data_IF_603675899324
#
_entry.id   IF_603675899324
#
_cell.length_a   1.000
_cell.length_b   1.000
_cell.length_c   1.000
_cell.angle_alpha   90.00
_cell.angle_beta   90.00
_cell.angle_gamma   90.00
#
_symmetry.space_group_name_H-M   'P 1'
#
loop_
_entity.id
_entity.type
_entity.pdbx_description
1 polymer ?
#
# COMPACT_ATOMS: atom_id res chain seq x y z
N UNK A 1 -17.23 -34.47 1.74
CA UNK A 1 -17.86 -33.35 1.90
C UNK A 1 -17.32 -33.07 3.20
N UNK A 2 -15.99 -32.79 2.91
CA UNK A 2 -14.40 -31.77 3.81
C UNK A 2 -13.76 -30.92 3.43
N UNK A 3 -14.30 -30.45 2.93
CA UNK A 3 -13.60 -28.76 2.25
C UNK A 3 -13.73 -28.32 3.06
N UNK A 4 -15.28 -27.94 3.67
CA UNK A 4 -15.72 -26.73 4.59
C UNK A 4 -15.31 -26.94 5.92
N UNK A 5 -14.48 -28.17 6.49
CA UNK A 5 -14.05 -28.32 7.79
C UNK A 5 -13.19 -27.09 7.99
N UNK A 6 -12.01 -27.23 6.92
CA UNK A 6 -10.72 -26.14 7.06
C UNK A 6 -11.25 -24.73 7.72
N UNK A 7 -10.57 -24.54 8.65
CA UNK A 7 -11.05 -23.44 9.08
C UNK A 7 -9.96 -22.47 8.55
N UNK A 8 -9.05 -22.70 8.07
CA UNK A 8 -8.22 -21.67 6.87
C UNK A 8 -9.14 -21.66 5.40
N UNK A 9 -10.32 -22.24 5.22
CA UNK A 9 -11.16 -21.86 4.01
C UNK A 9 -12.01 -21.44 4.18
N UNK A 10 -12.73 -21.39 5.81
CA UNK A 10 -14.15 -20.45 6.18
C UNK A 10 -13.74 -18.77 6.50
N UNK A 11 -12.16 -18.67 7.08
CA UNK A 11 -11.37 -17.36 7.35
C UNK A 11 -11.21 -16.81 6.02
N UNK A 12 -10.93 -17.55 4.86
CA UNK A 12 -10.46 -16.89 3.94
C UNK A 12 -11.83 -16.51 3.59
N UNK A 13 -12.89 -17.27 3.32
CA UNK A 13 -14.11 -16.67 2.82
C UNK A 13 -14.50 -15.62 3.38
N UNK A 14 -14.71 -15.73 4.68
CA UNK A 14 -15.24 -14.16 5.46
C UNK A 14 -14.33 -13.23 5.54
N UNK A 15 -12.87 -12.98 5.12
CA UNK A 15 -11.87 -11.90 4.93
C UNK A 15 -12.12 -11.59 3.15
N UNK A 16 -12.47 -12.62 2.48
CA UNK A 16 -13.00 -12.47 1.35
C UNK A 16 -13.85 -11.52 0.79
N UNK A 17 -14.73 -11.75 1.31
CA UNK A 17 -16.41 -11.46 1.65
C UNK A 17 -16.37 -10.06 1.65
N UNK A 18 -15.52 -9.41 3.15
CA UNK A 18 -14.55 -8.20 3.39
C UNK A 18 -14.23 -7.44 2.41
N UNK A 19 -13.21 -7.89 2.17
CA UNK A 19 -12.47 -7.21 0.90
C UNK A 19 -13.09 -6.89 -0.18
N UNK A 20 -13.58 -8.00 -0.55
CA UNK A 20 -14.71 -7.59 -1.73
C UNK A 20 -15.67 -6.24 -1.90
N UNK A 21 -15.88 -6.20 -0.55
CA UNK A 21 -16.57 -4.68 -0.26
C UNK A 21 -15.78 -3.86 -0.19
N UNK A 22 -14.44 -3.91 0.48
CA UNK A 22 -13.89 -2.47 1.24
C UNK A 22 -12.72 -2.13 -0.24
N UNK A 23 -12.20 -3.14 -1.36
CA UNK A 23 -11.41 -2.72 -2.09
C UNK A 23 -12.13 -2.08 -3.26
N UNK A 24 -13.28 -2.32 -4.01
CA UNK A 24 -13.58 -1.47 -4.65
C UNK A 24 -13.75 0.47 -4.59
N UNK A 25 -14.56 0.10 -2.79
CA UNK A 25 -14.24 1.29 -2.27
C UNK A 25 -13.29 2.48 -2.50
N UNK A 26 -11.73 1.52 -1.96
CA UNK A 26 -10.98 2.33 -2.10
C UNK A 26 -10.38 2.11 -3.55
N UNK A 27 -10.22 1.62 -4.30
CA UNK A 27 -10.26 1.82 -5.82
C UNK A 27 -10.54 2.97 -6.46
N UNK A 28 -12.04 2.88 -6.43
CA UNK A 28 -12.38 4.04 -7.15
C UNK A 28 -11.76 5.46 -6.40
N UNK A 29 -11.78 5.91 -5.53
CA UNK A 29 -11.05 7.19 -4.96
C UNK A 29 -9.66 7.06 -5.87
N UNK A 30 -8.52 6.04 -5.48
CA UNK A 30 -7.18 6.29 -6.16
C UNK A 30 -7.37 6.27 -7.41
N UNK A 31 -8.31 5.76 -8.74
CA UNK A 31 -8.49 5.58 -10.12
C UNK A 31 -8.89 6.93 -10.16
N UNK A 32 -10.09 7.68 -9.96
CA UNK A 32 -10.37 9.41 -9.73
C UNK A 32 -9.27 10.22 -9.53
N UNK A 33 -8.43 10.18 -8.29
CA UNK A 33 -7.82 11.67 -8.15
C UNK A 33 -6.39 11.22 -8.62
N UNK A 34 -5.59 10.21 -10.07
CA UNK A 34 -5.03 9.66 -10.86
C UNK A 34 -3.75 9.49 -9.83
N UNK A 35 -3.61 8.80 -8.67
CA UNK A 35 -3.25 8.01 -7.24
C UNK A 35 -2.30 7.00 -8.01
N UNK A 36 -2.62 6.53 -8.87
CA UNK A 36 -2.28 5.29 -9.82
C UNK A 36 -0.78 5.57 -9.69
N UNK A 37 0.34 6.54 -9.71
CA UNK A 37 1.46 6.84 -9.96
C UNK A 37 1.98 6.11 -8.44
N UNK A 38 1.44 7.05 -7.48
CA UNK A 38 1.62 6.64 -6.26
C UNK A 38 1.74 5.11 -5.45
N UNK A 39 0.69 4.41 -5.77
CA UNK A 39 0.55 2.86 -5.71
C UNK A 39 1.47 1.71 -6.33
N UNK A 40 1.98 2.32 -7.52
CA UNK A 40 3.07 1.99 -7.94
C UNK A 40 4.68 2.05 -8.00
N UNK A 41 4.74 3.85 -7.63
CA UNK A 41 5.69 3.94 -6.57
C UNK A 41 5.93 3.40 -4.97
N UNK A 42 4.75 3.27 -3.85
CA UNK A 42 4.93 2.60 -2.75
C UNK A 42 5.29 1.46 -3.19
N UNK A 43 4.65 0.32 -3.82
CA UNK A 43 5.02 -1.10 -3.84
C UNK A 43 6.59 -1.74 -4.16
N UNK A 44 7.20 -0.71 -5.12
CA UNK A 44 8.42 -0.34 -5.66
C UNK A 44 9.45 0.01 -4.21
N UNK A 45 8.83 0.91 -3.51
CA UNK A 45 9.47 1.28 -2.23
C UNK A 45 9.45 0.36 -1.28
N UNK A 46 8.07 0.19 -1.11
CA UNK A 46 8.03 -1.32 -0.02
C UNK A 46 8.97 -2.61 0.15
N UNK A 47 9.00 -2.74 -1.34
CA UNK A 47 9.68 -4.21 -1.24
C UNK A 47 11.28 -3.52 -1.31
N UNK A 48 11.80 -2.04 -1.83
CA UNK A 48 13.21 -1.99 -0.94
C UNK A 48 13.41 -1.84 0.33
N UNK A 49 12.43 -1.24 0.78
CA UNK A 49 12.21 -1.59 2.51
C UNK A 49 12.47 -2.31 3.21
N UNK A 50 11.82 -3.27 2.90
CA UNK A 50 11.90 -5.10 3.29
C UNK A 50 13.20 -5.64 2.65
N UNK A 51 13.80 -5.09 2.11
CA UNK A 51 14.81 -5.74 1.40
C UNK A 51 15.94 -5.20 2.43
N UNK A 52 15.82 -3.71 2.74
CA UNK A 52 16.68 -3.20 3.85
C UNK A 52 16.29 -3.85 5.16
N UNK A 53 15.09 -4.24 6.08
CA UNK A 53 15.25 -4.81 7.09
C UNK A 53 15.57 -6.06 7.21
N UNK A 54 15.64 -6.82 6.27
CA UNK A 54 16.22 -7.94 6.26
C UNK A 54 17.80 -8.63 6.51
N UNK A 55 18.17 -7.30 5.41
CA UNK A 55 19.77 -6.99 5.51
C UNK A 55 20.75 -6.62 6.99
N UNK A 56 19.14 -5.61 7.59
CA UNK A 56 20.07 -5.11 9.23
C UNK A 56 19.46 -6.60 10.02
N UNK A 57 18.85 -7.41 9.94
CA UNK A 57 18.31 -8.38 10.73
C UNK A 57 17.36 -7.55 11.54
N UNK A 58 16.84 -6.52 11.71
CA UNK A 58 15.88 -5.98 12.20
C UNK A 58 14.73 -7.00 11.41
N UNK A 59 13.24 -6.55 12.43
CA UNK A 59 11.79 -6.88 12.28
C UNK A 59 11.52 -6.31 10.74
N UNK A 60 11.46 -7.14 9.34
CA UNK A 60 11.08 -6.67 8.16
C UNK A 60 9.93 -5.59 7.60
N UNK A 61 8.58 -5.75 9.17
CA UNK A 61 7.54 -5.35 9.38
C UNK A 61 8.05 -3.57 9.39
N UNK A 62 8.95 -3.89 10.83
CA UNK A 62 9.02 -2.09 10.89
C UNK A 62 10.04 -1.39 10.25
N UNK A 63 11.03 -2.65 9.41
CA UNK A 63 11.98 -1.41 8.83
C UNK A 63 10.87 -0.76 7.19
N UNK A 64 10.58 -2.07 6.54
CA UNK A 64 9.45 -1.82 5.60
C UNK A 64 8.27 -0.60 5.78
N UNK A 65 7.88 -0.49 6.86
CA UNK A 65 6.72 0.43 7.53
C UNK A 65 7.31 1.90 7.74
N UNK A 66 8.88 1.83 7.77
CA UNK A 66 9.48 3.03 8.30
C UNK A 66 9.91 3.71 6.92
N UNK A 67 10.29 2.53 5.99
CA UNK A 67 10.79 3.38 4.90
C UNK A 67 9.75 3.81 3.70
N UNK A 68 8.76 3.18 3.91
CA UNK A 68 7.16 3.33 3.57
C UNK A 68 6.50 4.44 3.33
N UNK A 69 6.69 5.22 5.04
CA UNK A 69 6.60 6.44 5.64
C UNK A 69 7.54 7.52 5.21
N UNK A 70 8.17 7.26 4.77
CA UNK A 70 9.51 7.79 4.40
C UNK A 70 9.57 8.46 2.87
N UNK A 71 9.14 7.17 2.10
CA UNK A 71 8.88 7.27 0.82
C UNK A 71 7.45 7.67 0.08
N UNK A 72 6.78 7.75 1.29
CA UNK A 72 4.97 8.49 1.08
C UNK A 72 4.96 9.74 1.24
N UNK A 73 5.78 10.20 2.27
CA UNK A 73 6.36 11.90 2.82
C UNK A 73 6.81 12.15 2.12
N UNK A 74 7.97 11.73 1.10
CA UNK A 74 8.95 12.45 0.03
C UNK A 74 8.21 12.93 -0.96
N UNK A 75 7.28 11.52 -1.53
CA UNK A 75 6.28 11.69 -2.63
C UNK A 75 5.53 13.31 -2.36
N UNK A 76 4.87 13.16 -1.01
CA UNK A 76 3.63 14.09 -1.01
C UNK A 76 5.00 15.43 -0.85
N UNK A 77 5.62 15.84 -0.29
CA UNK A 77 6.58 17.00 -0.34
C UNK A 77 6.51 17.08 -1.72
N UNK A 78 6.78 16.87 -2.89
CA UNK A 78 7.16 16.74 -4.26
C UNK A 78 6.12 17.05 -4.56
N UNK A 79 5.01 16.86 -4.71
CA UNK A 79 3.50 16.96 -5.17
C UNK A 79 3.08 18.47 -4.66
N UNK A 80 3.17 18.49 -2.95
CA UNK A 80 2.84 19.89 -2.83
C UNK A 80 3.87 20.94 -3.37
N UNK A 81 4.63 20.71 -3.69
CA UNK A 81 5.87 21.76 -4.19
C UNK A 81 5.27 21.91 -5.97
N UNK A 82 5.04 20.97 -6.51
CA UNK A 82 4.62 20.68 -7.89
C UNK A 82 3.06 21.65 -7.98
N UNK A 83 2.36 21.55 -6.93
CA UNK A 83 0.89 21.87 -6.67
C UNK A 83 1.12 23.42 -6.61
N UNK A 84 2.01 23.65 -5.69
CA UNK A 84 1.98 25.25 -5.30
C UNK A 84 2.55 25.99 -6.82
N UNK A 85 3.59 25.09 -7.52
CA UNK A 85 4.43 25.75 -9.01
C UNK A 85 2.82 26.25 -9.86
N UNK A 86 2.29 25.24 -9.92
CA UNK A 86 0.83 25.59 -10.81
C UNK A 86 -0.22 26.20 -10.65
N UNK A 87 -0.10 26.49 -9.67
CA UNK A 87 -1.00 27.34 -8.69
C UNK A 87 -0.50 29.05 -9.22
N UNK A 88 1.03 29.49 -9.54
CA UNK A 88 0.67 30.45 -10.13
C UNK A 88 1.31 30.53 -11.36
N UNK A 89 0.63 30.46 -12.20
CA UNK A 89 0.60 30.09 -13.37
C UNK A 89 -0.86 30.03 -13.95
#
# INVERSE_FOLDING_TARGET
MEIFQYEFMRRAFSVGVLLAIIIPSIGVVVVLKRLSMIGDAISHTSLAGVTFGLVFNINPILASMIFCVLSALSIEFIRKKLQDMVRCL
#
